data_IF_374946624753
#
_entry.id   IF_374946624753
#
_cell.length_a   1.000
_cell.length_b   1.000
_cell.length_c   1.000
_cell.angle_alpha   90.00
_cell.angle_beta   90.00
_cell.angle_gamma   90.00
#
_symmetry.space_group_name_H-M   'P 1'
#
loop_
_entity.id
_entity.type
_entity.pdbx_description
1 polymer ?
#
# COMPACT_ATOMS: atom_id res chain seq x y z
N UNK A 1 45.34 -31.48 -42.75
CA UNK A 1 44.61 -31.64 -40.92
C UNK A 1 44.56 -30.22 -40.78
N UNK A 2 44.72 -29.16 -41.60
CA UNK A 2 44.16 -27.69 -41.00
C UNK A 2 43.34 -26.58 -41.13
N UNK A 3 42.25 -27.25 -42.34
CA UNK A 3 41.31 -26.87 -42.32
C UNK A 3 40.12 -26.98 -41.49
N UNK A 4 40.10 -27.76 -40.46
CA UNK A 4 39.22 -27.93 -39.37
C UNK A 4 39.31 -27.42 -38.27
N UNK A 5 40.86 -26.55 -38.06
CA UNK A 5 41.08 -25.73 -37.23
C UNK A 5 40.30 -24.05 -37.36
N UNK A 6 40.09 -24.06 -38.30
CA UNK A 6 39.88 -22.63 -38.86
C UNK A 6 38.68 -22.61 -38.30
N UNK A 7 37.73 -23.81 -39.02
CA UNK A 7 35.82 -23.51 -38.54
C UNK A 7 35.63 -23.33 -37.53
N UNK A 8 36.07 -23.82 -36.60
CA UNK A 8 35.66 -23.64 -35.16
C UNK A 8 35.61 -22.46 -34.45
N UNK A 9 36.77 -21.62 -35.35
CA UNK A 9 37.40 -20.50 -34.47
C UNK A 9 36.35 -19.50 -35.29
N UNK A 10 35.02 -19.44 -36.15
CA UNK A 10 33.81 -18.69 -36.36
C UNK A 10 33.13 -19.24 -36.59
N UNK A 11 32.74 -20.23 -35.64
CA UNK A 11 30.97 -20.23 -35.19
C UNK A 11 30.69 -19.12 -34.80
N UNK A 12 29.62 -18.46 -35.23
CA UNK A 12 28.58 -17.33 -34.85
C UNK A 12 28.13 -18.02 -33.17
N UNK A 13 28.44 -16.64 -32.44
CA UNK A 13 28.22 -16.87 -30.96
C UNK A 13 26.93 -17.22 -30.75
N UNK A 14 26.58 -17.96 -30.07
CA UNK A 14 24.82 -18.55 -29.87
C UNK A 14 24.63 -17.30 -29.52
N UNK A 15 23.40 -16.86 -30.03
CA UNK A 15 22.49 -15.78 -29.63
C UNK A 15 21.61 -15.50 -28.21
N UNK A 16 22.11 -14.05 -27.97
CA UNK A 16 22.08 -14.07 -26.17
C UNK A 16 20.91 -14.31 -25.31
N UNK A 17 20.65 -15.37 -24.53
CA UNK A 17 19.41 -15.41 -23.75
C UNK A 17 19.21 -13.93 -23.02
N UNK A 18 17.79 -13.16 -23.58
CA UNK A 18 17.10 -11.80 -23.18
C UNK A 18 15.64 -12.52 -22.42
N UNK A 19 15.09 -11.82 -21.53
CA UNK A 19 14.07 -12.07 -20.72
C UNK A 19 13.15 -11.08 -21.39
N UNK A 20 12.02 -11.96 -21.88
CA UNK A 20 10.95 -11.42 -22.43
C UNK A 20 9.94 -11.69 -21.69
N UNK A 21 8.88 -10.57 -22.31
CA UNK A 21 7.20 -11.30 -21.83
C UNK A 21 6.41 -10.18 -22.39
N UNK A 22 4.98 -10.57 -22.67
CA UNK A 22 3.98 -10.44 -23.28
C UNK A 22 3.00 -9.04 -22.56
N UNK A 23 2.89 -8.39 -23.82
CA UNK A 23 1.90 -7.08 -23.34
C UNK A 23 0.49 -7.57 -23.25
N UNK A 24 0.39 -7.09 -21.41
CA UNK A 24 -1.05 -7.51 -21.04
C UNK A 24 -2.00 -6.49 -20.50
N UNK A 25 -3.13 -6.22 -20.63
CA UNK A 25 -3.96 -5.07 -20.37
C UNK A 25 -4.20 -5.29 -18.30
N UNK A 26 -3.72 -4.76 -18.37
CA UNK A 26 -3.79 -4.06 -16.52
C UNK A 26 -4.88 -2.82 -16.17
N UNK A 27 -5.14 -2.89 -14.92
CA UNK A 27 -5.62 -2.00 -14.04
C UNK A 27 -4.12 -0.76 -13.73
N UNK A 28 -4.41 0.50 -13.91
CA UNK A 28 -3.45 1.61 -14.54
C UNK A 28 -4.69 2.19 -12.98
N UNK A 29 -4.03 3.06 -12.07
CA UNK A 29 -4.74 4.06 -11.28
C UNK A 29 -3.81 5.07 -10.77
N UNK A 30 -4.17 5.79 -10.32
CA UNK A 30 -3.47 7.65 -9.70
C UNK A 30 -3.87 7.45 -7.99
N UNK A 31 -2.82 8.07 -7.60
CA UNK A 31 -3.25 7.71 -5.87
C UNK A 31 -3.03 9.39 -5.78
N UNK A 32 -4.00 9.48 -4.33
CA UNK A 32 -3.46 10.79 -3.88
C UNK A 32 -3.05 10.35 -2.52
N UNK A 33 -1.84 10.87 -2.23
CA UNK A 33 -1.98 10.50 -0.62
C UNK A 33 -1.87 11.58 0.41
N UNK A 34 -2.35 11.49 1.20
CA UNK A 34 -2.46 12.39 2.39
C UNK A 34 -2.85 11.87 3.70
N UNK A 35 -2.89 13.00 4.68
CA UNK A 35 -2.85 12.31 6.22
C UNK A 35 -4.20 13.20 6.55
N UNK A 36 -4.84 12.39 7.67
CA UNK A 36 -5.89 12.85 8.50
C UNK A 36 -6.19 12.52 10.20
N UNK A 37 -7.29 12.74 10.50
CA UNK A 37 -7.22 12.61 12.29
C UNK A 37 -8.67 11.82 11.98
N UNK A 38 -8.57 10.51 12.72
CA UNK A 38 -9.98 10.36 12.68
C UNK A 38 -11.02 10.84 13.73
N UNK A 39 -12.51 11.13 13.17
CA UNK A 39 -13.50 11.93 14.21
C UNK A 39 -14.53 10.49 13.86
N UNK A 40 -15.12 11.01 15.13
CA UNK A 40 -16.67 9.82 15.42
C UNK A 40 -17.85 10.23 13.99
N UNK A 41 -18.60 9.98 13.75
CA UNK A 41 -19.88 10.62 13.09
C UNK A 41 -20.61 11.47 13.95
N UNK A 42 -20.82 11.60 14.91
CA UNK A 42 -21.55 11.96 15.87
C UNK A 42 -21.11 11.86 17.60
N UNK A 43 -21.18 13.31 18.00
CA UNK A 43 -20.21 13.26 19.13
C UNK A 43 -20.93 14.51 20.20
N UNK A 44 -21.69 13.75 21.38
CA UNK A 44 -22.05 14.56 22.27
C UNK A 44 -21.13 14.48 23.43
N UNK A 45 -21.28 15.49 24.32
CA UNK A 45 -20.79 15.85 25.28
C UNK A 45 -21.32 16.64 26.55
N UNK A 46 -20.78 16.27 27.80
CA UNK A 46 -21.94 16.36 28.94
C UNK A 46 -20.64 16.62 29.92
N UNK A 47 -20.38 18.19 30.76
CA UNK A 47 -20.31 18.68 31.43
C UNK A 47 -21.10 17.78 33.15
N UNK A 48 -20.09 17.42 33.80
CA UNK A 48 -20.76 17.16 35.00
C UNK A 48 -20.35 17.35 36.32
N UNK A 49 -20.53 17.80 37.39
CA UNK A 49 -20.00 18.14 38.76
C UNK A 49 -19.87 17.17 39.30
N UNK A 50 -18.62 17.17 39.77
CA UNK A 50 -18.57 15.35 40.74
C UNK A 50 -19.40 15.34 41.87
N UNK A 51 -19.48 16.65 42.18
CA UNK A 51 -20.41 16.40 43.30
C UNK A 51 -21.69 15.69 43.33
N UNK A 52 -22.46 16.14 42.22
CA UNK A 52 -23.76 15.61 41.31
C UNK A 52 -23.83 13.86 41.20
N UNK A 53 -22.60 13.23 40.76
CA UNK A 53 -22.55 11.87 40.89
C UNK A 53 -23.34 11.19 42.00
N UNK A 54 -24.06 10.38 41.25
CA UNK A 54 -24.81 9.19 42.46
C UNK A 54 -24.55 8.13 42.21
N UNK A 55 -24.00 7.23 41.38
CA UNK A 55 -23.14 6.15 41.00
C UNK A 55 -21.87 6.38 40.17
N UNK A 56 -20.91 5.36 40.50
CA UNK A 56 -19.40 5.97 39.59
C UNK A 56 -19.93 5.60 38.03
N UNK A 57 -19.48 6.37 36.74
CA UNK A 57 -19.77 6.00 35.67
C UNK A 57 -18.94 5.07 34.88
N UNK A 58 -19.16 4.13 34.31
CA UNK A 58 -18.59 3.12 33.60
C UNK A 58 -18.04 3.69 32.04
N UNK A 59 -16.95 3.89 32.02
CA UNK A 59 -16.41 4.10 30.67
C UNK A 59 -16.05 3.42 29.71
N UNK A 60 -15.70 3.59 28.28
CA UNK A 60 -15.77 2.57 27.42
C UNK A 60 -16.90 1.28 27.32
N UNK A 61 -18.18 2.14 27.35
CA UNK A 61 -19.03 1.06 27.88
C UNK A 61 -19.82 1.34 26.88
N UNK A 62 -20.52 0.66 25.70
CA UNK A 62 -21.67 0.55 24.27
C UNK A 62 -22.67 0.97 25.46
N UNK A 63 -23.33 1.42 24.63
CA UNK A 63 -24.74 2.00 25.18
C UNK A 63 -25.75 2.09 23.90
N UNK A 64 -26.83 1.64 24.04
CA UNK A 64 -28.27 2.28 22.85
C UNK A 64 -28.68 3.43 23.95
N UNK A 65 -29.52 3.99 22.36
CA UNK A 65 -30.28 5.34 22.81
C UNK A 65 -31.42 4.96 23.82
N UNK A 66 -31.73 5.87 24.61
CA UNK A 66 -31.96 6.01 25.93
C UNK A 66 -31.67 5.36 26.98
N UNK A 67 -30.63 4.46 26.53
CA UNK A 67 -29.89 3.80 27.77
C UNK A 67 -29.37 4.79 29.26
N UNK A 68 -29.35 4.88 30.17
CA UNK A 68 -28.40 5.85 31.16
C UNK A 68 -27.13 5.67 31.55
N UNK A 69 -26.73 6.89 30.63
CA UNK A 69 -25.31 6.90 30.62
C UNK A 69 -24.84 6.85 32.06
N UNK A 70 -25.31 8.15 33.11
CA UNK A 70 -24.99 8.91 34.07
C UNK A 70 -26.24 9.21 35.18
N UNK A 71 -25.93 8.29 36.43
CA UNK A 71 -27.36 9.13 37.67
C UNK A 71 -26.96 10.28 38.64
N UNK A 72 -27.32 11.22 38.32
CA UNK A 72 -27.18 12.71 38.85
C UNK A 72 -27.94 12.33 40.18
N UNK A 73 -27.83 13.47 41.36
CA UNK A 73 -28.76 13.60 41.91
C UNK A 73 -30.36 14.13 42.11
N UNK A 74 -30.43 14.99 40.76
CA UNK A 74 -31.82 16.00 40.08
C UNK A 74 -31.86 15.20 39.24
N UNK A 75 -31.27 14.55 38.26
CA UNK A 75 -31.27 14.29 36.94
C UNK A 75 -30.87 12.84 36.60
N UNK A 76 -31.16 12.37 35.22
CA UNK A 76 -29.98 11.14 34.39
C UNK A 76 -29.45 11.83 33.59
N UNK A 77 -28.82 10.97 33.31
CA UNK A 77 -28.17 11.32 31.69
C UNK A 77 -28.53 10.65 30.55
N UNK A 78 -29.55 10.09 29.70
CA UNK A 78 -29.70 9.29 28.61
C UNK A 78 -28.86 9.50 27.56
N UNK A 79 -28.42 8.47 27.00
CA UNK A 79 -28.31 8.07 25.37
C UNK A 79 -28.94 9.06 24.42
N UNK A 80 -28.61 9.81 23.60
CA UNK A 80 -29.35 10.37 22.55
C UNK A 80 -29.10 9.54 21.36
N UNK A 81 -28.13 8.79 20.96
CA UNK A 81 -28.01 7.53 19.76
C UNK A 81 -27.01 6.63 20.34
N UNK A 82 -26.81 5.47 19.42
CA UNK A 82 -26.00 4.46 20.19
C UNK A 82 -24.54 4.79 19.91
N UNK A 83 -23.99 4.53 21.05
CA UNK A 83 -22.45 4.57 20.77
C UNK A 83 -21.65 4.45 22.09
N UNK A 84 -20.49 4.66 22.29
CA UNK A 84 -19.37 4.52 23.01
C UNK A 84 -19.30 5.49 24.30
N UNK A 85 -19.39 5.19 25.36
CA UNK A 85 -19.19 6.18 26.41
C UNK A 85 -17.61 6.71 26.77
N UNK A 86 -16.87 7.71 26.38
CA UNK A 86 -16.11 8.13 27.17
C UNK A 86 -15.63 9.08 27.88
N UNK A 87 -14.20 9.20 28.60
CA UNK A 87 -14.15 10.00 29.31
C UNK A 87 -13.08 11.30 28.88
N UNK A 88 -13.46 13.06 28.97
CA UNK A 88 -13.29 13.90 28.47
C UNK A 88 -11.88 14.39 28.85
N UNK A 89 -10.94 14.94 29.18
CA UNK A 89 -9.81 16.00 29.94
C UNK A 89 -10.24 18.02 29.57
N UNK A 90 -10.80 17.56 28.60
CA UNK A 90 -10.95 19.18 28.09
C UNK A 90 -12.19 18.69 26.24
N UNK A 91 -12.94 20.28 26.21
CA UNK A 91 -13.28 20.05 25.00
C UNK A 91 -13.17 21.66 24.48
N UNK A 92 -13.54 21.78 23.35
CA UNK A 92 -13.25 23.37 22.84
C UNK A 92 -14.36 24.31 23.20
N UNK A 93 -15.63 23.70 23.51
CA UNK A 93 -16.81 24.34 24.03
C UNK A 93 -17.27 24.59 25.51
N UNK A 94 -16.39 23.67 26.09
CA UNK A 94 -16.55 23.19 27.23
C UNK A 94 -15.52 23.76 28.35
N UNK A 95 -15.84 24.51 29.59
CA UNK A 95 -14.72 24.65 30.64
C UNK A 95 -15.00 23.65 31.46
N UNK A 96 -13.76 22.91 31.98
CA UNK A 96 -13.57 21.60 32.72
C UNK A 96 -12.57 22.08 33.82
N UNK A 97 -13.52 21.85 35.41
CA UNK A 97 -12.17 22.13 36.14
C UNK A 97 -12.22 21.35 36.90
N UNK A 98 -11.63 21.71 37.97
CA UNK A 98 -11.27 20.23 39.12
C UNK A 98 -12.20 19.67 39.85
N UNK A 99 -13.47 20.33 39.96
CA UNK A 99 -14.92 20.19 40.53
C UNK A 99 -15.57 19.04 39.63
N UNK A 100 -15.45 19.30 37.93
CA UNK A 100 -16.32 18.71 37.10
C UNK A 100 -15.78 17.71 36.81
N UNK A 101 -16.41 17.16 35.89
CA UNK A 101 -16.30 16.05 34.81
C UNK A 101 -16.51 15.89 33.00
N UNK A 102 -16.36 15.76 32.22
CA UNK A 102 -16.56 15.97 30.94
C UNK A 102 -16.63 14.39 29.95
N UNK A 103 -17.85 13.98 29.87
CA UNK A 103 -18.24 12.75 29.12
C UNK A 103 -18.42 12.64 27.96
N UNK A 104 -17.87 12.23 26.89
CA UNK A 104 -18.35 12.11 25.73
C UNK A 104 -19.40 10.58 25.32
N UNK A 105 -20.56 10.63 24.56
CA UNK A 105 -20.81 9.83 23.90
C UNK A 105 -20.70 9.93 22.48
N UNK A 106 -20.17 9.17 21.46
CA UNK A 106 -19.45 8.76 20.52
C UNK A 106 -20.06 7.69 19.39
N UNK A 107 -20.48 7.78 18.63
CA UNK A 107 -21.10 7.45 17.62
C UNK A 107 -19.82 6.98 17.09
N UNK A 108 -19.01 5.68 16.74
CA UNK A 108 -18.13 5.17 16.22
C UNK A 108 -17.88 3.85 15.17
N UNK A 109 -19.63 3.74 14.97
CA UNK A 109 -19.47 3.15 14.06
C UNK A 109 -18.82 3.43 12.96
N UNK A 110 -19.08 4.32 12.17
CA UNK A 110 -18.14 4.32 10.86
C UNK A 110 -16.86 5.72 11.66
N UNK A 111 -16.06 5.85 10.64
CA UNK A 111 -15.38 7.08 11.14
C UNK A 111 -14.99 8.03 10.17
N UNK A 112 -15.43 9.00 10.09
CA UNK A 112 -14.63 9.97 9.42
C UNK A 112 -13.26 10.60 9.49
N UNK A 113 -12.69 10.86 8.40
CA UNK A 113 -11.51 11.62 8.54
C UNK A 113 -11.21 13.07 7.23
N UNK A 114 -11.38 14.24 7.87
CA UNK A 114 -11.13 14.84 6.68
C UNK A 114 -9.67 15.55 6.26
N UNK A 115 -9.51 15.59 5.28
CA UNK A 115 -8.31 16.01 4.54
C UNK A 115 -8.20 16.98 3.79
N UNK A 116 -7.17 17.41 3.69
CA UNK A 116 -7.02 18.89 2.48
C UNK A 116 -6.51 18.27 1.48
N UNK A 117 -7.24 18.23 0.27
CA UNK A 117 -6.31 17.86 -1.17
C UNK A 117 -6.16 19.44 -1.96
N UNK A 118 -4.55 19.60 -2.54
CA UNK A 118 -4.48 20.40 -3.19
C UNK A 118 -5.37 20.49 -4.40
N UNK A 119 -5.30 22.06 -4.82
CA UNK A 119 -6.35 22.57 -5.78
C UNK A 119 -6.16 21.43 -7.57
N UNK A 120 -4.95 21.57 -7.61
CA UNK A 120 -4.31 20.51 -8.86
C UNK A 120 -5.25 19.24 -9.20
N UNK A 121 -5.94 18.71 -7.93
CA UNK A 121 -6.31 17.45 -7.99
C UNK A 121 -7.68 17.47 -7.83
N UNK A 122 -8.27 18.83 -7.93
CA UNK A 122 -9.92 18.57 -7.54
C UNK A 122 -10.82 18.43 -9.11
N UNK A 123 -10.23 18.41 -10.43
CA UNK A 123 -10.78 17.89 -11.02
C UNK A 123 -11.18 16.43 -11.18
N UNK A 124 -10.49 15.59 -10.74
CA UNK A 124 -10.67 14.37 -10.18
C UNK A 124 -11.61 13.65 -9.13
N UNK A 125 -11.54 14.98 -8.18
CA UNK A 125 -12.36 14.38 -6.70
C UNK A 125 -13.95 14.59 -6.81
N UNK A 126 -13.96 12.99 -6.55
CA UNK A 126 -15.47 12.64 -6.54
C UNK A 126 -16.01 11.79 -5.58
N UNK A 127 -17.45 11.90 -5.19
CA UNK A 127 -17.83 10.78 -3.95
C UNK A 127 -17.93 10.22 -4.63
N UNK A 128 -17.68 8.99 -4.03
CA UNK A 128 -17.46 7.41 -3.90
C UNK A 128 -16.52 7.37 -4.68
N UNK A 129 -14.94 7.83 -4.72
CA UNK A 129 -13.69 7.42 -4.82
C UNK A 129 -13.47 6.73 -3.70
N UNK A 130 -12.61 5.62 -4.35
CA UNK A 130 -12.39 4.15 -3.46
C UNK A 130 -10.92 5.07 -2.70
N UNK A 131 -11.05 4.74 -1.46
CA UNK A 131 -9.79 4.82 -0.62
C UNK A 131 -9.28 4.03 -0.16
N UNK A 132 -8.44 3.57 0.41
CA UNK A 132 -7.12 2.90 1.12
C UNK A 132 -6.65 3.86 2.16
N UNK A 133 -6.86 3.10 3.10
CA UNK A 133 -6.76 4.15 5.07
C UNK A 133 -5.84 2.59 5.64
N UNK A 134 -4.67 3.68 6.09
CA UNK A 134 -3.36 3.03 7.07
C UNK A 134 -3.56 3.37 8.14
N UNK A 135 -3.34 2.75 9.40
CA UNK A 135 -3.99 2.77 11.08
C UNK A 135 -2.08 2.77 11.45
N UNK A 136 -1.01 3.08 11.85
CA UNK A 136 -0.27 2.98 12.36
C UNK A 136 -0.05 2.11 13.62
N UNK A 137 -1.39 1.78 14.08
CA UNK A 137 -1.46 0.54 15.00
C UNK A 137 -1.20 -0.67 14.33
N UNK A 138 -1.76 -0.87 13.21
CA UNK A 138 -1.77 -2.35 12.26
C UNK A 138 -0.98 -2.28 11.09
N UNK A 139 0.22 -2.60 11.18
CA UNK A 139 1.31 -2.31 10.40
C UNK A 139 0.99 -2.89 9.08
N UNK A 140 0.19 -4.17 9.08
CA UNK A 140 -0.10 -4.60 7.74
C UNK A 140 -1.47 -4.95 7.18
N UNK A 141 -2.67 -3.91 7.75
CA UNK A 141 -4.24 -3.54 7.85
C UNK A 141 -4.15 -2.84 7.07
N UNK A 142 -5.07 -3.11 5.96
CA UNK A 142 -5.57 -1.63 5.00
C UNK A 142 -7.03 -1.64 5.50
N UNK A 143 -7.44 -0.56 5.60
CA UNK A 143 -8.73 -0.56 5.62
C UNK A 143 -9.53 0.40 4.39
N UNK A 144 -10.61 0.33 4.05
CA UNK A 144 -11.27 0.53 2.87
C UNK A 144 -12.56 1.42 3.32
N UNK A 145 -12.68 2.56 2.49
CA UNK A 145 -13.37 3.63 2.42
C UNK A 145 -13.46 4.77 1.05
N UNK A 146 -14.28 5.29 1.31
CA UNK A 146 -14.94 5.94 0.38
C UNK A 146 -14.79 7.40 0.56
N UNK A 147 -14.77 8.49 -0.56
CA UNK A 147 -14.90 9.70 -0.55
C UNK A 147 -16.20 10.02 -0.34
N UNK A 148 -16.90 10.79 0.85
CA UNK A 148 -18.14 10.82 1.46
C UNK A 148 -18.79 12.10 0.32
N UNK A 149 -17.90 13.44 1.28
CA UNK A 149 -18.37 14.38 0.46
C UNK A 149 -17.30 15.34 0.23
N UNK A 150 -16.99 16.72 0.17
CA UNK A 150 -15.89 17.72 -0.10
C UNK A 150 -17.05 18.66 0.21
N UNK A 151 -16.11 19.97 0.28
CA UNK A 151 -16.34 20.98 0.14
C UNK A 151 -17.16 21.90 -0.63
N UNK A 152 -17.78 22.67 -1.01
CA UNK A 152 -18.26 23.95 -2.02
C UNK A 152 -17.45 24.56 -2.79
N UNK A 153 -16.15 24.86 -1.73
CA UNK A 153 -15.30 26.04 -1.95
C UNK A 153 -13.53 25.82 -2.02
N UNK A 154 -12.33 26.26 -2.81
CA UNK A 154 -11.41 25.93 -2.17
C UNK A 154 -11.62 27.22 -0.93
N UNK A 155 -10.34 26.61 -0.16
CA UNK A 155 -9.98 26.99 1.24
C UNK A 155 -8.80 28.30 0.22
N UNK A 156 -8.61 29.51 0.25
CA UNK A 156 -7.81 30.73 -0.10
C UNK A 156 -6.20 30.34 0.75
N UNK A 157 -6.42 30.23 1.92
CA UNK A 157 -5.54 29.96 2.64
C UNK A 157 -4.43 29.05 2.36
N UNK A 158 -5.34 27.43 1.99
CA UNK A 158 -3.83 26.80 2.35
C UNK A 158 -4.27 26.06 0.53
N UNK A 159 -5.04 26.63 -0.21
CA UNK A 159 -5.48 26.16 -1.79
C UNK A 159 -5.50 24.89 -1.78
N UNK A 160 -6.83 24.56 -1.10
CA UNK A 160 -6.88 22.82 -1.15
C UNK A 160 -8.12 22.69 -0.61
N UNK A 161 -8.93 22.33 -0.82
CA UNK A 161 -10.61 21.25 -1.12
C UNK A 161 -10.47 20.51 0.19
N UNK A 162 -11.25 20.91 0.93
CA UNK A 162 -11.70 19.96 2.40
C UNK A 162 -12.47 18.76 1.68
N UNK A 163 -12.02 17.90 2.27
CA UNK A 163 -12.45 16.60 1.27
C UNK A 163 -12.95 15.51 2.92
N UNK A 164 -14.12 15.07 3.23
CA UNK A 164 -14.52 14.00 3.88
C UNK A 164 -14.45 12.62 3.31
N UNK A 165 -13.86 11.69 3.83
CA UNK A 165 -13.22 10.15 4.08
C UNK A 165 -14.44 9.78 4.94
N UNK A 166 -15.17 8.64 4.20
CA UNK A 166 -15.99 7.47 5.41
C UNK A 166 -15.48 6.20 5.23
N UNK A 167 -15.28 5.82 6.56
CA UNK A 167 -14.52 4.32 6.81
C UNK A 167 -15.91 3.66 7.26
N UNK A 168 -15.98 2.60 6.78
CA UNK A 168 -16.65 1.66 8.57
C UNK A 168 -15.88 0.93 9.20
N UNK A 169 -16.25 0.80 10.27
CA UNK A 169 -15.40 0.88 11.93
C UNK A 169 -16.04 0.08 12.65
N UNK A 170 -16.97 -0.77 12.19
CA UNK A 170 -17.60 -1.81 13.44
C UNK A 170 -16.96 -2.99 13.82
N UNK A 171 -15.50 -3.17 13.83
CA UNK A 171 -14.91 -3.54 14.83
C UNK A 171 -14.50 -2.77 15.92
N UNK A 172 -14.50 -1.05 15.44
CA UNK A 172 -14.21 -0.30 16.46
C UNK A 172 -12.50 -0.21 17.00
N UNK A 173 -11.84 -0.85 15.87
CA UNK A 173 -10.43 -0.98 15.89
C UNK A 173 -9.83 0.59 15.93
N UNK A 174 -10.58 1.59 14.98
CA UNK A 174 -9.89 2.62 15.18
C UNK A 174 -10.53 3.63 15.96
N UNK A 175 -9.97 3.91 16.61
CA UNK A 175 -10.75 5.06 17.63
C UNK A 175 -10.37 6.86 17.14
N UNK A 176 -11.70 7.32 17.49
CA UNK A 176 -11.16 8.91 17.23
C UNK A 176 -10.02 9.75 17.78
N UNK A 177 -9.47 10.33 16.98
CA UNK A 177 -7.86 10.75 17.24
C UNK A 177 -6.97 9.92 16.78
N UNK A 178 -7.03 8.99 16.36
CA UNK A 178 -6.47 8.30 15.36
C UNK A 178 -6.04 8.78 14.37
N UNK A 179 -4.38 8.67 14.25
CA UNK A 179 -3.61 9.54 13.15
C UNK A 179 -3.85 8.39 11.89
N UNK A 180 -4.34 9.08 10.81
CA UNK A 180 -4.76 8.35 9.42
C UNK A 180 -3.67 8.36 8.36
N UNK A 181 -3.11 7.43 7.32
CA UNK A 181 -2.48 7.70 6.35
C UNK A 181 -3.46 7.66 5.02
N UNK A 182 -3.99 8.41 3.94
CA UNK A 182 -5.54 8.31 3.16
C UNK A 182 -4.46 8.71 1.86
N UNK A 183 -5.18 7.11 1.37
CA UNK A 183 -4.80 7.09 -0.45
C UNK A 183 -5.95 6.79 -1.41
N UNK A 184 -6.22 8.24 -2.00
CA UNK A 184 -7.52 8.88 -2.29
C UNK A 184 -7.29 7.89 -4.09
N UNK A 185 -7.71 6.97 -5.05
CA UNK A 185 -7.36 6.40 -5.67
C UNK A 185 -8.34 6.91 -6.64
N UNK A 186 -7.94 7.60 -7.94
CA UNK A 186 -8.34 8.38 -9.04
C UNK A 186 -8.08 7.71 -10.63
N UNK A 187 -8.65 8.19 -11.51
CA UNK A 187 -8.62 7.74 -12.70
C UNK A 187 -8.30 6.20 -13.06
N UNK A 188 -9.00 5.10 -12.45
CA UNK A 188 -9.08 3.75 -12.39
C UNK A 188 -9.54 3.94 -14.09
N UNK A 189 -8.20 2.80 -14.26
CA UNK A 189 -8.30 2.55 -15.72
C UNK A 189 -7.87 1.05 -16.36
N UNK A 190 -8.29 0.69 -17.58
CA UNK A 190 -7.58 -0.23 -17.83
C UNK A 190 -6.89 -0.11 -18.91
N UNK A 191 -5.51 -0.21 -19.28
CA UNK A 191 -4.73 0.18 -20.43
C UNK A 191 -4.03 -1.36 -20.59
N UNK A 192 -3.32 -0.99 -21.76
CA UNK A 192 -1.86 -2.10 -22.07
C UNK A 192 -0.66 -1.76 -20.90
N UNK A 193 -0.02 -2.55 -20.56
CA UNK A 193 0.95 -2.59 -19.73
C UNK A 193 1.94 -3.34 -19.98
N UNK A 194 3.37 -2.67 -20.27
CA UNK A 194 4.90 -3.07 -20.22
C UNK A 194 5.60 -2.71 -18.93
N UNK A 195 6.27 -4.00 -18.40
CA UNK A 195 7.43 -3.89 -17.35
C UNK A 195 8.01 -2.65 -17.65
N UNK A 196 8.24 -1.51 -16.72
CA UNK A 196 9.39 -0.34 -17.04
C UNK A 196 10.50 -0.37 -17.54
N UNK A 197 11.35 -1.44 -16.95
CA UNK A 197 12.38 -2.19 -17.47
C UNK A 197 12.95 -2.28 -19.24
N UNK A 198 11.46 -2.85 -19.61
CA UNK A 198 11.52 -2.61 -21.42
C UNK A 198 11.57 -1.25 -21.66
N UNK A 199 11.11 -0.26 -21.13
CA UNK A 199 11.35 1.29 -21.83
C UNK A 199 12.74 1.64 -22.14
N UNK A 200 13.04 2.13 -23.61
CA UNK A 200 14.29 2.63 -23.95
C UNK A 200 13.78 4.14 -24.07
N UNK A 201 14.87 5.41 -22.98
CA UNK A 201 14.55 6.95 -23.63
C UNK A 201 15.37 7.15 -24.34
N UNK A 202 15.65 7.96 -25.07
CA UNK A 202 16.37 8.52 -26.53
C UNK A 202 15.63 9.75 -26.23
N UNK A 203 16.19 10.70 -26.10
CA UNK A 203 15.79 12.12 -26.14
C UNK A 203 14.33 12.36 -26.23
N UNK A 204 13.91 12.53 -26.41
CA UNK A 204 12.29 13.06 -26.29
C UNK A 204 11.29 11.86 -26.98
N UNK A 205 12.04 10.82 -27.04
CA UNK A 205 11.05 9.50 -27.56
C UNK A 205 11.60 8.66 -26.85
N UNK A 206 10.32 7.24 -26.69
CA UNK A 206 10.58 6.41 -25.78
C UNK A 206 10.49 5.15 -27.12
N UNK A 207 11.24 3.88 -26.88
CA UNK A 207 11.11 2.62 -27.51
C UNK A 207 10.89 1.66 -26.86
N UNK A 208 10.77 0.76 -27.21
CA UNK A 208 10.64 -0.86 -26.55
C UNK A 208 10.85 -1.89 -27.64
N UNK A 209 11.84 -2.73 -26.83
CA UNK A 209 12.26 -3.64 -28.14
C UNK A 209 11.50 -4.94 -28.61
N UNK A 210 10.25 -5.10 -29.56
CA UNK A 210 9.40 -6.07 -29.99
C UNK A 210 10.15 -7.13 -30.19
N UNK A 211 9.51 -8.49 -30.24
CA UNK A 211 10.35 -9.91 -30.67
C UNK A 211 9.31 -10.38 -31.57
N UNK A 212 9.86 -10.81 -33.02
CA UNK A 212 8.86 -11.50 -33.51
C UNK A 212 9.18 -12.64 -33.45
N UNK A 213 7.87 -13.69 -34.40
CA UNK A 213 8.45 -15.32 -34.15
C UNK A 213 9.57 -15.63 -34.55
N UNK A 214 10.24 -15.33 -35.54
CA UNK A 214 11.72 -15.86 -35.48
C UNK A 214 12.57 -14.66 -34.42
N UNK A 215 12.14 -14.54 -33.40
CA UNK A 215 13.13 -14.10 -32.41
C UNK A 215 13.93 -13.28 -33.00
N UNK A 216 13.87 -12.40 -33.64
CA UNK A 216 14.04 -10.96 -33.88
C UNK A 216 13.58 -9.83 -33.16
N UNK A 217 14.84 -8.97 -32.98
CA UNK A 217 14.49 -7.96 -31.99
C UNK A 217 14.37 -6.53 -33.31
N UNK A 218 12.92 -5.75 -33.33
CA UNK A 218 12.47 -4.89 -33.90
C UNK A 218 12.67 -3.56 -32.48
N UNK A 219 13.38 -2.62 -32.81
CA UNK A 219 13.07 -1.13 -32.03
C UNK A 219 11.28 -0.51 -32.31
N UNK A 220 10.40 -0.17 -31.94
CA UNK A 220 9.77 0.20 -31.68
C UNK A 220 9.46 1.08 -31.37
N UNK A 221 8.84 2.51 -31.79
CA UNK A 221 8.77 3.89 -30.88
C UNK A 221 7.07 3.45 -30.64
N UNK A 222 6.82 3.82 -29.14
CA UNK A 222 5.64 4.07 -28.39
C UNK A 222 5.67 5.15 -27.75
N UNK A 223 4.76 5.00 -27.55
CA UNK A 223 4.12 6.39 -26.44
C UNK A 223 3.14 6.22 -24.97
N UNK A 224 4.06 6.29 -24.24
CA UNK A 224 3.78 5.99 -23.11
C UNK A 224 2.52 7.12 -22.07
N UNK A 225 1.90 6.45 -21.30
CA UNK A 225 0.98 6.87 -20.15
C UNK A 225 1.63 7.20 -18.75
N UNK A 226 0.64 6.47 -17.54
CA UNK A 226 0.81 6.53 -16.63
C UNK A 226 2.18 5.22 -16.02
N UNK A 227 2.59 5.40 -15.35
CA UNK A 227 3.49 4.40 -14.47
C UNK A 227 2.98 3.60 -13.56
N UNK A 228 2.27 2.76 -12.66
CA UNK A 228 2.13 1.91 -11.77
C UNK A 228 2.22 0.15 -11.41
N UNK A 229 3.33 0.40 -9.93
CA UNK A 229 3.33 -0.91 -9.99
C UNK A 229 4.53 -1.54 -10.65
N UNK A 230 5.53 -1.13 -11.33
CA UNK A 230 6.37 -1.24 -12.05
C UNK A 230 6.33 -1.71 -13.41
N UNK A 231 4.73 -1.07 -13.77
CA UNK A 231 4.42 -1.02 -15.67
C UNK A 231 4.26 0.15 -15.53
N UNK A 232 4.53 0.57 -17.10
CA UNK A 232 3.64 1.68 -17.35
C UNK A 232 2.85 1.23 -18.74
N UNK A 233 2.06 2.13 -18.73
CA UNK A 233 0.59 2.39 -19.54
C UNK A 233 1.44 2.60 -21.10
N UNK A 234 1.19 2.11 -21.84
CA UNK A 234 1.58 2.13 -23.45
C UNK A 234 -0.26 2.61 -24.27
N UNK A 235 0.12 4.15 -24.69
CA UNK A 235 -1.12 4.30 -25.09
C UNK A 235 -0.77 4.06 -26.60
N UNK A 236 0.26 4.14 -27.28
CA UNK A 236 -0.09 3.70 -28.82
C UNK A 236 1.49 2.76 -29.09
N UNK A 237 1.72 2.12 -30.19
CA UNK A 237 3.01 1.53 -31.16
C UNK A 237 3.25 0.17 -30.07
N UNK A 238 2.15 -0.33 -29.72
CA UNK A 238 1.96 -1.65 -29.44
C UNK A 238 0.77 -2.45 -29.08
N UNK A 239 0.43 -3.52 -29.84
CA UNK A 239 -0.65 -4.56 -29.20
C UNK A 239 -1.00 -5.46 -27.87
N UNK A 240 -1.83 -5.93 -27.78
CA UNK A 240 -2.39 -7.15 -26.64
C UNK A 240 -2.11 -7.78 -27.20
N UNK A 241 -0.98 -9.05 -26.22
CA UNK A 241 -0.11 -10.05 -26.78
C UNK A 241 1.22 -9.73 -27.39
N UNK A 242 1.58 -9.02 -28.17
CA UNK A 242 2.77 -8.62 -28.50
C UNK A 242 3.97 -9.11 -27.67
N UNK A 243 5.01 -9.65 -27.81
CA UNK A 243 6.34 -10.63 -27.53
C UNK A 243 7.44 -9.22 -27.53
N UNK A 244 7.29 -8.73 -26.26
CA UNK A 244 8.71 -7.66 -25.79
C UNK A 244 9.60 -7.78 -24.86
N UNK A 245 11.24 -7.17 -25.21
CA UNK A 245 11.97 -7.78 -24.18
C UNK A 245 11.41 -6.92 -22.65
N UNK A 246 11.67 -8.13 -21.82
CA UNK A 246 11.43 -6.73 -20.24
C UNK A 246 12.87 -6.64 -19.71
N UNK A 247 13.78 -7.22 -19.58
CA UNK A 247 14.84 -7.29 -19.25
C UNK A 247 16.23 -7.55 -19.78
N UNK A 248 17.44 -6.61 -19.77
CA UNK A 248 18.31 -7.09 -20.57
C UNK A 248 18.44 -5.86 -21.94
N UNK A 249 17.87 -4.92 -21.88
CA UNK A 249 17.85 -4.12 -22.91
C UNK A 249 18.98 -3.31 -23.50
N UNK A 250 19.70 -3.33 -22.60
CA UNK A 250 21.26 -2.82 -22.71
C UNK A 250 22.23 -3.57 -23.80
N UNK A 251 21.65 -5.41 -23.96
CA UNK A 251 22.28 -5.97 -24.87
C UNK A 251 21.89 -6.76 -26.14
N UNK A 252 20.47 -5.83 -26.13
CA UNK A 252 19.97 -6.05 -27.30
C UNK A 252 20.38 -4.92 -28.38
N UNK A 253 20.05 -4.81 -29.68
CA UNK A 253 20.46 -3.99 -30.68
C UNK A 253 19.02 -4.49 -31.61
N UNK A 254 18.36 -3.23 -32.62
CA UNK A 254 17.49 -3.54 -33.74
C UNK A 254 18.48 -5.05 -34.42
N UNK A 255 17.49 -5.76 -35.18
CA UNK A 255 17.45 -6.86 -36.26
C UNK A 255 18.87 -7.80 -35.38
N UNK A 256 18.47 -8.18 -34.05
CA UNK A 256 19.35 -8.79 -33.56
C UNK A 256 18.65 -10.21 -33.44
N UNK A 257 19.14 -11.29 -33.48
CA UNK A 257 18.34 -12.82 -33.30
C UNK A 257 18.67 -13.01 -31.59
N UNK A 258 17.18 -13.20 -30.50
CA UNK A 258 17.92 -13.80 -29.64
C UNK A 258 17.54 -14.82 -29.37
N UNK A 259 18.04 -15.23 -27.83
CA UNK A 259 17.26 -16.79 -27.06
C UNK A 259 16.03 -16.07 -26.29
N UNK A 260 14.96 -16.38 -26.77
CA UNK A 260 13.90 -15.52 -25.51
C UNK A 260 14.28 -16.54 -23.72
N UNK A 261 13.95 -16.39 -22.80
CA UNK A 261 14.00 -16.46 -21.77
C UNK A 261 12.15 -16.32 -21.27
N UNK A 262 11.32 -16.46 -20.56
CA UNK A 262 9.82 -16.19 -20.08
C UNK A 262 10.16 -16.04 -19.28
N UNK A 263 9.72 -15.01 -18.30
CA UNK A 263 10.07 -14.49 -16.77
C UNK A 263 9.10 -14.71 -15.79
N UNK A 264 9.39 -16.83 -15.64
CA UNK A 264 8.60 -17.42 -14.85
C UNK A 264 9.36 -18.62 -15.17
N UNK A 265 10.33 -19.00 -16.18
CA UNK A 265 10.97 -20.16 -15.93
C UNK A 265 12.03 -20.30 -14.96
N UNK A 266 11.54 -21.31 -13.83
CA UNK A 266 12.76 -21.70 -13.08
C UNK A 266 14.35 -21.75 -14.11
N UNK A 267 15.32 -21.23 -13.34
CA UNK A 267 16.49 -21.36 -14.40
C UNK A 267 16.73 -22.92 -13.65
N UNK A 268 16.43 -23.77 -14.71
CA UNK A 268 17.14 -25.52 -14.46
C UNK A 268 18.49 -24.77 -14.51
N UNK A 269 19.52 -24.76 -13.57
CA UNK A 269 20.68 -24.84 -14.00
C UNK A 269 21.62 -25.54 -15.06
N UNK A 270 21.41 -25.86 -15.92
CA UNK A 270 22.73 -26.62 -16.68
C UNK A 270 23.93 -26.50 -16.19
N UNK A 271 24.16 -28.16 -15.59
CA UNK A 271 25.12 -28.59 -14.79
C UNK A 271 26.57 -28.72 -15.44
N UNK A 272 27.29 -27.13 -16.06
CA UNK A 272 28.32 -26.99 -16.63
C UNK A 272 29.50 -27.46 -16.16
N UNK A 273 30.07 -29.39 -15.42
CA UNK A 273 30.92 -29.74 -14.49
C UNK A 273 32.01 -28.52 -15.08
N UNK A 274 32.90 -27.67 -14.07
CA UNK A 274 34.32 -27.83 -13.86
C UNK A 274 34.57 -27.13 -12.42
N UNK A 275 35.08 -28.28 -11.55
CA UNK A 275 35.95 -27.56 -10.84
C UNK A 275 35.32 -27.07 -9.45
N UNK A 276 35.29 -28.15 -8.36
CA UNK A 276 34.90 -27.49 -7.03
C UNK A 276 35.40 -28.67 -5.76
N UNK A 277 36.13 -29.36 -5.41
CA UNK A 277 36.17 -30.40 -4.39
C UNK A 277 36.14 -29.22 -3.08
N UNK A 278 36.12 -27.90 -2.90
CA UNK A 278 36.32 -27.40 -1.70
C UNK A 278 35.87 -26.41 -0.76
N UNK A 279 33.94 -26.89 -1.45
CA UNK A 279 32.83 -26.01 -0.28
C UNK A 279 32.13 -27.10 0.66
N UNK A 280 32.43 -28.13 0.81
CA UNK A 280 31.74 -29.19 1.65
C UNK A 280 32.22 -29.27 3.04
N UNK A 281 34.00 -28.85 3.31
CA UNK A 281 34.23 -28.15 5.14
C UNK A 281 34.34 -26.98 5.02
N UNK A 282 33.24 -26.29 5.03
CA UNK A 282 32.90 -24.76 5.47
C UNK A 282 31.30 -25.21 5.88
N UNK A 283 30.62 -25.79 5.02
CA UNK A 283 29.38 -26.24 6.29
C UNK A 283 29.04 -26.82 7.28
N UNK A 284 29.84 -27.90 7.46
CA UNK A 284 30.33 -28.57 8.57
C UNK A 284 30.72 -27.93 10.17
N UNK A 285 31.44 -26.60 10.00
CA UNK A 285 31.94 -26.05 11.04
C UNK A 285 30.56 -24.96 11.55
N UNK A 286 30.15 -25.05 10.55
CA UNK A 286 29.00 -23.72 11.15
C UNK A 286 27.50 -24.69 12.08
N UNK A 287 27.58 -25.98 11.48
CA UNK A 287 26.62 -26.56 12.08
C UNK A 287 27.35 -26.98 13.48
N UNK A 288 28.17 -27.16 13.82
CA UNK A 288 28.47 -27.21 15.37
C UNK A 288 28.89 -26.60 16.02
N UNK A 289 28.60 -24.58 15.47
CA UNK A 289 28.55 -23.57 16.23
C UNK A 289 27.32 -23.21 17.15
N UNK A 290 26.49 -23.92 16.86
CA UNK A 290 24.82 -23.73 16.18
C UNK A 290 24.37 -24.70 18.01
N UNK A 291 24.55 -25.80 17.92
CA UNK A 291 24.35 -26.36 18.79
C UNK A 291 24.95 -26.62 19.86
N UNK A 292 26.17 -25.85 20.30
CA UNK A 292 26.72 -25.52 21.24
C UNK A 292 25.73 -24.08 22.39
N UNK A 293 25.37 -23.47 21.21
CA UNK A 293 24.06 -22.24 21.56
C UNK A 293 22.73 -23.12 22.22
N UNK A 294 22.79 -24.25 22.16
CA UNK A 294 20.99 -25.16 22.42
C UNK A 294 21.37 -25.45 23.90
N UNK A 295 22.67 -25.99 23.97
CA UNK A 295 23.11 -26.89 25.35
C UNK A 295 23.15 -25.90 26.29
N UNK A 296 23.42 -24.56 26.08
CA UNK A 296 24.07 -23.08 27.14
C UNK A 296 22.11 -23.41 27.26
N UNK A 297 21.64 -22.96 26.98
CA UNK A 297 19.99 -22.48 26.84
C UNK A 297 19.42 -24.06 27.97
N UNK A 298 19.72 -25.25 27.52
CA UNK A 298 18.94 -26.06 28.36
C UNK A 298 19.77 -26.10 30.36
N UNK A 299 20.65 -25.40 30.26
CA UNK A 299 21.60 -25.43 31.52
C UNK A 299 21.19 -24.45 32.50
N UNK A 300 20.17 -23.24 32.00
CA UNK A 300 19.84 -22.18 32.67
C UNK A 300 18.61 -22.31 32.81
N UNK A 301 17.61 -23.39 32.30
CA UNK A 301 16.06 -24.18 32.81
C UNK A 301 16.41 -25.03 34.25
N UNK A 302 17.58 -25.76 34.19
CA UNK A 302 17.56 -26.88 35.32
C UNK A 302 18.07 -26.14 36.52
N UNK A 303 18.67 -24.79 36.80
CA UNK A 303 18.94 -23.87 37.82
C UNK A 303 17.71 -23.17 38.28
N UNK A 304 16.77 -23.50 38.15
CA UNK A 304 15.45 -22.77 38.86
C UNK A 304 14.47 -23.10 38.84
N UNK A 305 14.61 -24.89 39.71
CA UNK A 305 13.83 -25.26 39.86
C UNK A 305 13.92 -26.22 41.55
#
# INVERSE_FOLDING_TARGET
MIGNHFKKKFSKRPPPGIIVTTTQERVFENVISTYGTATPIQTQSFKIEKYEILKPINFNQKVKKGEVIANLKNRKITAQFDGVIGKREFSEDLEVSKSSILINLEDTSYIYCDVDIPEIFVPFIKVGLPVDIKFSGYKNKIYKGEVDSFASRISEDTRALATRIKMDNASGEILPGSFLEISIKYDVRNGLGAPDTSTIVEGENVFIYKVDEKNKVAKTKVTIGDRYLGFVEILDGLNSGDKIVAEGTKKVRPNLTIRPIDKGSKKTQGNSGWGGKKKQKKAEEKKGKFDWLKNIFKKSEKEKK
#
